data_IF_885759215224
#
_entry.id   IF_885759215224
#
_cell.length_a   1.000
_cell.length_b   1.000
_cell.length_c   1.000
_cell.angle_alpha   90.00
_cell.angle_beta   90.00
_cell.angle_gamma   90.00
#
_symmetry.space_group_name_H-M   'P 1'
#
loop_
_entity.id
_entity.type
_entity.pdbx_description
1 polymer ?
#
# COMPACT_ATOMS: atom_id res chain seq x y z
N UNK A 1 -13.27 14.55 -5.66
CA UNK A 1 -12.43 13.48 -5.09
C UNK A 1 -11.12 13.65 -5.35
N UNK A 2 -10.08 13.49 -4.00
CA UNK A 2 -9.12 14.04 -4.22
C UNK A 2 -7.83 12.39 -4.73
N UNK A 3 -6.66 12.34 -5.42
CA UNK A 3 -5.91 11.37 -5.54
C UNK A 3 -5.30 11.49 -4.22
N UNK A 4 -4.22 10.24 -3.59
CA UNK A 4 -3.50 10.17 -2.88
C UNK A 4 -2.68 9.22 -4.03
N UNK A 5 -1.18 9.24 -4.04
CA UNK A 5 -0.19 8.49 -4.50
C UNK A 5 0.38 8.06 -3.78
N UNK A 6 0.76 6.99 -2.77
CA UNK A 6 1.33 6.52 -1.89
C UNK A 6 3.28 5.71 -2.75
N UNK A 7 3.90 5.97 -2.96
CA UNK A 7 4.66 5.32 -3.14
C UNK A 7 5.80 4.96 -2.20
N UNK A 8 6.42 3.56 -2.73
CA UNK A 8 6.96 2.60 -1.56
C UNK A 8 8.43 1.79 -1.99
N UNK A 9 9.61 1.96 -1.01
CA UNK A 9 10.48 0.74 -1.75
C UNK A 9 11.16 0.23 -0.55
N UNK A 10 11.08 0.17 0.61
CA UNK A 10 11.43 -0.67 1.68
C UNK A 10 10.60 -1.15 2.27
N UNK A 11 10.93 -2.45 3.04
CA UNK A 11 9.83 -3.38 3.60
C UNK A 11 9.63 -2.87 4.83
N UNK A 12 10.23 -1.96 5.70
CA UNK A 12 9.31 -1.09 6.72
C UNK A 12 8.34 -0.31 5.97
N UNK A 13 7.91 0.45 4.92
CA UNK A 13 7.71 0.93 4.47
C UNK A 13 6.02 0.20 4.01
N UNK A 14 6.19 -1.08 3.44
CA UNK A 14 4.85 -2.12 3.43
C UNK A 14 4.28 -1.91 4.83
N UNK A 15 4.96 -2.35 5.65
CA UNK A 15 4.00 -2.10 6.83
C UNK A 15 3.18 -0.86 7.50
N UNK A 16 3.91 0.10 7.01
CA UNK A 16 2.95 1.41 7.06
C UNK A 16 1.75 1.67 6.33
N UNK A 17 2.10 1.30 4.83
CA UNK A 17 0.78 1.42 3.43
C UNK A 17 0.10 0.89 4.46
N UNK A 18 0.61 -0.76 4.27
CA UNK A 18 -0.70 -1.47 4.46
C UNK A 18 -1.96 -0.60 5.76
N UNK A 19 -1.79 -0.46 6.71
CA UNK A 19 -2.43 0.90 7.66
C UNK A 19 -2.83 1.76 6.99
N UNK A 20 -2.62 2.35 6.36
CA UNK A 20 -2.87 4.20 5.88
C UNK A 20 -3.89 3.09 4.46
N UNK A 21 -3.46 2.40 3.66
CA UNK A 21 -4.11 1.81 2.62
C UNK A 21 -5.93 1.07 3.17
N UNK A 22 -5.66 0.41 4.64
CA UNK A 22 -6.84 -0.27 5.22
C UNK A 22 -7.49 0.82 5.13
N UNK A 23 -7.28 2.17 5.64
CA UNK A 23 -7.96 3.33 6.01
C UNK A 23 -8.29 3.50 5.19
N UNK A 24 -7.66 4.02 3.96
CA UNK A 24 -8.63 4.69 2.94
C UNK A 24 -9.03 4.01 2.11
N UNK A 25 -9.36 2.47 2.16
CA UNK A 25 -10.17 1.56 1.63
C UNK A 25 -11.99 1.45 2.44
N UNK A 26 -11.59 1.67 3.61
CA UNK A 26 -12.90 1.59 5.03
C UNK A 26 -13.50 3.28 4.48
N UNK A 27 -12.40 4.28 4.46
CA UNK A 27 -13.09 5.99 4.49
C UNK A 27 -12.75 6.19 3.10
N UNK A 28 -12.19 6.21 2.63
CA UNK A 28 -12.11 6.96 1.39
C UNK A 28 -13.11 7.67 0.43
N UNK A 29 -13.95 6.73 0.27
CA UNK A 29 -15.59 6.95 -0.10
C UNK A 29 -16.08 8.46 0.51
N UNK A 30 -16.32 7.87 1.42
CA UNK A 30 -17.16 9.22 2.34
C UNK A 30 -16.38 10.47 2.35
N UNK A 31 -14.90 10.07 2.60
CA UNK A 31 -13.64 11.56 2.47
C UNK A 31 -13.75 12.48 1.46
N UNK A 32 -14.53 11.26 -0.12
CA UNK A 32 -13.79 11.54 -1.41
C UNK A 32 -12.43 11.46 -1.25
N UNK A 33 -12.01 10.62 -0.70
CA UNK A 33 -10.54 9.97 -1.28
C UNK A 33 -10.42 8.66 -2.03
N UNK A 34 -9.15 9.16 -2.81
CA UNK A 34 -9.06 7.73 -3.74
C UNK A 34 -7.27 7.43 -3.37
N UNK A 35 -6.55 6.46 -3.42
CA UNK A 35 -5.24 5.76 -2.97
C UNK A 35 -4.98 5.36 -4.66
N UNK A 36 -3.71 5.44 -5.16
CA UNK A 36 -3.06 4.65 -5.63
C UNK A 36 -1.62 4.16 -5.08
N UNK A 37 -1.43 2.56 -4.90
CA UNK A 37 -0.44 2.56 -3.87
C UNK A 37 0.62 2.26 -5.45
N UNK A 38 2.62 2.68 -5.16
CA UNK A 38 3.54 2.41 -6.07
C UNK A 38 4.51 1.77 -5.57
N UNK A 39 4.81 0.49 -5.83
CA UNK A 39 6.17 0.28 -5.54
C UNK A 39 7.27 0.29 -6.36
N UNK A 40 8.04 0.67 -6.08
CA UNK A 40 9.08 1.32 -7.01
C UNK A 40 10.64 -0.09 -6.87
N UNK A 41 10.41 -1.05 -6.66
CA UNK A 41 11.18 -2.31 -7.43
C UNK A 41 11.97 -2.60 -6.30
N UNK A 42 12.59 -1.66 -5.32
CA UNK A 42 13.46 -2.00 -3.91
C UNK A 42 13.18 -2.91 -3.08
N UNK A 43 13.85 -3.97 -3.32
CA UNK A 43 14.11 -5.05 -2.28
C UNK A 43 12.71 -5.95 -3.00
N UNK A 44 13.05 -5.94 -4.32
CA UNK A 44 12.07 -7.37 -5.09
C UNK A 44 12.82 -8.68 -5.26
N UNK A 45 12.78 -8.99 -4.06
CA UNK A 45 12.96 -10.90 -3.80
C UNK A 45 11.50 -11.44 -3.51
N UNK A 46 11.25 -12.22 -4.21
CA UNK A 46 9.92 -12.67 -4.15
C UNK A 46 9.34 -13.19 -2.45
N UNK A 47 10.76 -13.55 -2.13
CA UNK A 47 10.44 -14.19 -1.05
C UNK A 47 10.88 -13.75 0.12
N UNK A 48 10.46 -12.25 -0.26
CA UNK A 48 10.61 -10.93 1.28
C UNK A 48 9.55 -9.96 1.25
N UNK A 49 9.00 -9.75 0.26
CA UNK A 49 8.04 -8.88 -0.50
C UNK A 49 6.61 -9.39 -0.21
N UNK A 50 6.16 -10.33 -1.08
CA UNK A 50 5.27 -11.16 -1.70
C UNK A 50 4.49 -11.41 -0.25
N UNK A 51 4.52 -12.15 0.40
CA UNK A 51 4.64 -12.74 1.89
C UNK A 51 4.01 -11.44 2.61
N UNK A 52 4.37 -10.23 2.64
CA UNK A 52 3.94 -9.39 3.27
C UNK A 52 2.35 -8.66 2.66
N UNK A 53 2.70 -8.52 1.56
CA UNK A 53 1.17 -7.86 0.71
C UNK A 53 0.22 -9.01 0.90
N UNK A 54 0.54 -10.55 0.75
CA UNK A 54 -0.42 -11.42 1.59
C UNK A 54 -1.34 -11.29 2.78
N UNK A 55 -0.13 -11.30 3.86
CA UNK A 55 -0.42 -11.59 5.03
C UNK A 55 -1.21 -10.32 5.69
N UNK A 56 -0.35 -9.28 5.38
CA UNK A 56 -1.17 -7.91 5.89
C UNK A 56 -1.98 -7.39 4.78
N UNK A 57 -2.69 -7.88 4.31
CA UNK A 57 -3.69 -7.89 3.18
C UNK A 57 -3.26 -6.13 2.91
N UNK A 58 -2.10 -5.95 1.99
CA UNK A 58 -2.01 -4.88 1.35
C UNK A 58 -2.49 -5.18 -0.09
N UNK A 59 -3.54 -4.12 -0.81
CA UNK A 59 -2.92 -4.00 -2.39
C UNK A 59 -1.92 -5.04 -3.12
N UNK A 60 -2.26 -5.53 -3.66
CA UNK A 60 -1.00 -5.59 -5.02
C UNK A 60 -0.99 -4.31 -6.00
N UNK A 61 0.57 -3.40 -5.85
CA UNK A 61 0.82 -2.57 -6.33
C UNK A 61 0.80 -2.28 -8.13
#
# INVERSE_FOLDING_TARGET
>A
MKEILSVVGARPQFVKAAVFSRYIKNHGTCLGLSEYLVHTGQHYDDNMSEIFFREMEIPAP
#
